data_IF_031793236395
#
_entry.id   IF_031793236395
#
_cell.length_a   1.000
_cell.length_b   1.000
_cell.length_c   1.000
_cell.angle_alpha   90.00
_cell.angle_beta   90.00
_cell.angle_gamma   90.00
#
_symmetry.space_group_name_H-M   'P 1'
#
loop_
_entity.id
_entity.type
_entity.pdbx_description
1 polymer ?
#
# COMPACT_ATOMS: atom_id res chain seq x y z
N UNK A 1 10.20 20.58 17.05
CA UNK A 1 9.05 19.48 15.73
C UNK A 1 9.72 19.77 14.67
N UNK A 2 10.48 18.87 14.20
CA UNK A 2 11.31 18.03 13.39
C UNK A 2 10.54 17.31 12.35
N UNK A 3 10.98 17.47 11.41
CA UNK A 3 10.01 16.89 10.36
C UNK A 3 11.03 16.06 9.36
N UNK A 4 10.41 14.66 9.13
CA UNK A 4 11.48 14.02 8.32
C UNK A 4 10.68 13.69 6.73
N UNK A 5 11.18 13.89 5.81
CA UNK A 5 10.36 13.77 4.52
C UNK A 5 10.91 12.52 3.48
N UNK A 6 10.16 11.70 3.24
CA UNK A 6 9.82 10.44 2.31
C UNK A 6 9.39 10.37 1.86
N UNK A 7 9.62 10.18 0.47
CA UNK A 7 9.03 9.66 -0.88
C UNK A 7 8.87 8.05 -1.21
N UNK A 8 7.61 7.69 -1.40
CA UNK A 8 7.05 5.84 -1.87
C UNK A 8 6.56 6.08 -3.16
N UNK A 9 7.56 5.73 -4.08
CA UNK A 9 7.31 6.20 -5.82
C UNK A 9 7.32 4.93 -6.40
N UNK A 10 6.15 4.34 -7.62
CA UNK A 10 6.62 3.63 -8.24
C UNK A 10 6.00 2.21 -7.65
N UNK A 11 6.20 1.24 -8.15
CA UNK A 11 5.97 -0.36 -7.42
C UNK A 11 6.29 -0.91 -6.06
N UNK A 12 5.19 -1.05 -5.72
CA UNK A 12 5.11 -1.90 -4.07
C UNK A 12 6.24 -3.18 -4.17
N UNK A 13 7.25 -3.07 -3.48
CA UNK A 13 7.96 -3.91 -3.76
C UNK A 13 8.97 -4.33 -4.69
N UNK A 14 9.80 -5.40 -4.25
CA UNK A 14 10.87 -5.98 -5.52
C UNK A 14 10.11 -6.00 -6.92
N UNK A 15 10.93 -5.77 -7.52
CA UNK A 15 11.12 -5.61 -9.25
C UNK A 15 11.96 -6.76 -9.72
N UNK A 16 11.49 -7.82 -10.87
CA UNK A 16 11.95 -8.78 -11.47
C UNK A 16 13.12 -7.79 -12.57
N UNK A 17 14.22 -8.45 -12.90
CA UNK A 17 14.99 -7.57 -13.80
C UNK A 17 14.92 -7.42 -15.09
N UNK A 18 13.58 -7.60 -15.24
CA UNK A 18 13.23 -7.79 -16.87
C UNK A 18 12.58 -6.11 -16.65
N UNK A 19 12.08 -5.52 -15.24
CA UNK A 19 11.96 -4.31 -14.96
C UNK A 19 12.93 -2.96 -14.31
N UNK A 20 14.54 -3.43 -14.44
CA UNK A 20 15.26 -2.71 -14.67
C UNK A 20 15.29 -1.60 -14.72
N UNK A 21 15.37 -0.57 -13.69
CA UNK A 21 15.33 1.18 -13.69
C UNK A 21 13.95 1.74 -13.60
N UNK A 22 13.17 0.98 -13.73
CA UNK A 22 11.63 1.66 -13.05
C UNK A 22 11.88 1.82 -11.41
N UNK A 23 10.94 2.87 -10.81
CA UNK A 23 11.20 2.92 -9.74
C UNK A 23 10.30 1.61 -8.98
N UNK A 24 10.76 1.54 -8.00
CA UNK A 24 10.23 0.53 -6.63
C UNK A 24 10.24 1.00 -5.13
N UNK A 25 9.40 0.73 -4.09
CA UNK A 25 9.79 1.32 -3.26
C UNK A 25 9.57 -0.09 -1.97
N UNK A 26 9.91 -0.58 -1.53
CA UNK A 26 10.07 -1.76 -0.46
C UNK A 26 10.28 -1.62 0.75
N UNK A 27 10.09 -2.55 1.47
CA UNK A 27 10.14 -2.80 3.35
C UNK A 27 11.54 -2.14 3.72
N UNK A 28 12.66 -2.78 3.10
CA UNK A 28 14.19 -2.38 2.95
C UNK A 28 14.11 -0.77 2.94
N UNK A 29 13.86 0.29 1.68
CA UNK A 29 13.61 1.28 1.57
C UNK A 29 13.19 2.05 3.17
N UNK A 30 12.48 1.73 3.57
CA UNK A 30 11.60 2.21 4.74
C UNK A 30 12.28 2.02 5.84
N UNK A 31 12.72 0.74 6.19
CA UNK A 31 13.69 0.72 6.97
C UNK A 31 15.35 1.69 7.27
N UNK A 32 15.62 1.96 5.96
CA UNK A 32 16.90 2.27 5.66
C UNK A 32 16.31 3.85 6.20
N UNK A 33 15.53 4.20 5.76
CA UNK A 33 15.04 5.47 5.89
C UNK A 33 14.65 5.82 7.62
N UNK A 34 13.92 4.96 8.41
CA UNK A 34 14.02 4.88 9.46
C UNK A 34 14.98 5.19 10.50
N UNK A 35 15.63 3.95 9.61
CA UNK A 35 17.21 4.14 10.28
C UNK A 35 18.26 5.05 10.55
N UNK A 36 18.18 6.08 9.13
CA UNK A 36 18.91 7.48 9.01
C UNK A 36 18.25 8.29 9.76
N UNK A 37 17.04 8.54 10.75
CA UNK A 37 16.28 9.58 11.25
C UNK A 37 17.39 9.92 12.63
N UNK A 38 17.40 10.75 13.00
CA UNK A 38 18.23 11.65 14.10
C UNK A 38 17.12 11.26 14.74
N UNK A 39 17.55 11.03 16.35
CA UNK A 39 16.87 10.73 17.70
C UNK A 39 15.33 11.87 17.77
N UNK A 40 15.71 12.97 17.82
CA UNK A 40 14.67 14.05 17.83
C UNK A 40 13.51 14.78 16.45
N UNK A 41 13.27 13.80 15.85
CA UNK A 41 12.66 13.81 14.49
C UNK A 41 11.43 13.21 15.28
N UNK A 42 10.48 14.33 15.23
CA UNK A 42 8.95 13.51 15.91
C UNK A 42 7.63 13.22 14.50
N UNK A 43 8.31 13.75 13.12
CA UNK A 43 7.07 13.58 12.05
C UNK A 43 7.79 13.26 10.94
N UNK A 44 7.22 12.22 10.57
CA UNK A 44 6.90 12.11 8.88
C UNK A 44 6.49 12.55 8.00
N UNK A 45 6.69 13.07 7.20
CA UNK A 45 5.61 13.40 6.37
C UNK A 45 5.92 12.59 4.43
N UNK A 46 5.31 11.77 3.97
CA UNK A 46 5.67 11.16 3.19
C UNK A 46 4.59 11.46 2.05
N UNK A 47 5.01 11.44 0.71
CA UNK A 47 4.23 11.47 -0.37
C UNK A 47 3.76 10.07 -0.95
N UNK A 48 2.98 9.83 -1.54
CA UNK A 48 2.61 8.79 -2.31
C UNK A 48 2.09 9.19 -3.86
N UNK A 49 3.14 8.77 -4.35
CA UNK A 49 2.69 8.46 -6.14
C UNK A 49 3.10 7.00 -6.78
N UNK A 50 1.93 6.05 -6.45
CA UNK A 50 1.72 4.55 -7.14
C UNK A 50 1.14 4.24 -7.25
N UNK A 51 1.08 3.38 -8.40
CA UNK A 51 0.34 2.40 -8.49
C UNK A 51 -0.21 0.89 -7.68
N UNK A 52 0.48 0.96 -6.71
CA UNK A 52 0.51 -0.20 -6.11
C UNK A 52 1.49 -1.20 -6.68
N UNK A 53 1.23 -2.87 -6.13
CA UNK A 53 2.12 -3.56 -6.60
C UNK A 53 1.60 -5.05 -5.32
N UNK A 54 2.75 -5.32 -4.27
CA UNK A 54 2.60 -6.55 -3.53
C UNK A 54 1.79 -6.21 -2.63
N UNK A 55 0.95 -6.81 -2.59
CA UNK A 55 -0.01 -6.64 -1.22
C UNK A 55 0.61 -6.77 0.04
N UNK A 56 1.33 -8.05 0.25
CA UNK A 56 2.46 -8.38 1.28
C UNK A 56 3.69 -7.34 1.62
N UNK A 57 4.03 -6.66 0.53
CA UNK A 57 4.81 -5.78 1.13
C UNK A 57 4.27 -4.47 1.52
N UNK A 58 3.00 -4.35 1.02
CA UNK A 58 2.38 -3.27 1.76
C UNK A 58 1.98 -3.00 3.01
N UNK A 59 1.49 -4.06 2.72
CA UNK A 59 0.83 -4.27 4.50
C UNK A 59 2.02 -4.34 5.56
N UNK A 60 3.05 -4.76 5.32
CA UNK A 60 4.48 -4.91 5.73
C UNK A 60 5.53 -3.22 5.98
N UNK A 61 5.31 -2.36 5.17
CA UNK A 61 5.27 -1.16 4.92
C UNK A 61 4.52 -0.16 5.69
N UNK A 62 3.31 -0.58 5.97
CA UNK A 62 1.92 0.33 6.13
C UNK A 62 2.12 -0.28 7.75
N UNK A 63 2.24 -1.65 8.82
CA UNK A 63 2.74 -1.56 10.00
C UNK A 63 3.94 -1.14 10.16
N UNK A 64 4.76 -1.23 9.86
CA UNK A 64 6.72 -0.43 9.43
C UNK A 64 6.41 1.29 10.20
N UNK A 65 5.46 1.78 8.94
CA UNK A 65 5.27 3.57 9.58
C UNK A 65 4.46 3.44 10.49
N UNK A 66 3.53 2.51 11.16
CA UNK A 66 2.75 2.90 12.07
C UNK A 66 3.65 2.45 13.50
N UNK A 67 4.22 1.33 13.63
CA UNK A 67 5.49 0.75 14.45
C UNK A 67 6.87 2.15 14.85
N UNK A 68 6.75 3.36 13.74
CA UNK A 68 7.51 3.99 13.81
C UNK A 68 7.49 5.24 14.95
N UNK A 69 6.37 5.01 15.35
CA UNK A 69 5.47 5.89 16.84
C UNK A 69 5.97 7.47 16.10
N UNK A 70 5.71 7.63 15.00
CA UNK A 70 6.17 9.06 13.96
C UNK A 70 4.54 9.84 13.80
N UNK A 71 4.56 10.83 14.43
CA UNK A 71 3.03 10.98 13.79
C UNK A 71 3.91 11.17 12.20
N UNK A 72 2.49 10.96 11.86
CA UNK A 72 2.11 10.73 10.41
C UNK A 72 1.68 11.62 9.57
N UNK A 73 1.94 11.99 8.11
CA UNK A 73 1.82 12.60 7.56
C UNK A 73 1.48 12.53 6.08
N UNK A 74 0.36 11.88 5.49
CA UNK A 74 0.28 11.44 4.02
C UNK A 74 0.16 12.74 2.72
N UNK A 75 0.40 12.26 1.96
CA UNK A 75 0.01 13.18 0.79
C UNK A 75 0.25 12.71 -0.62
N UNK A 76 -0.94 12.65 -0.88
CA UNK A 76 -0.99 11.29 -2.09
C UNK A 76 -0.93 12.46 -3.62
N UNK A 77 -0.16 12.17 -4.75
CA UNK A 77 0.21 13.28 -5.43
C UNK A 77 -0.53 12.16 -6.81
N UNK A 78 -0.36 12.27 -8.02
CA UNK A 78 -0.59 11.93 -9.45
C UNK A 78 -1.63 10.84 -9.27
N UNK A 79 -1.24 9.59 -8.21
CA UNK A 79 -1.81 8.60 -8.58
C UNK A 79 -1.50 7.68 -7.29
N UNK A 80 -2.78 7.26 -6.52
CA UNK A 80 -2.45 6.19 -5.32
C UNK A 80 -3.76 5.56 -5.73
N UNK A 81 -2.74 4.18 -5.97
CA UNK A 81 -3.68 2.83 -6.40
C UNK A 81 -3.24 1.69 -5.38
N UNK A 82 -4.55 1.29 -5.85
CA UNK A 82 -4.38 -0.33 -5.34
C UNK A 82 -3.79 -0.75 -3.94
N UNK A 83 -2.88 -1.33 -3.35
CA UNK A 83 -2.18 -1.81 -2.34
C UNK A 83 -1.20 0.07 -1.63
N UNK A 84 -1.29 0.86 -3.02
CA UNK A 84 -0.46 1.81 -2.10
C UNK A 84 -1.29 3.07 -1.37
N UNK A 85 -3.00 2.30 -1.50
CA UNK A 85 -3.84 3.29 -0.70
C UNK A 85 -3.63 3.13 0.59
N UNK A 86 -3.21 1.77 1.04
CA UNK A 86 -3.39 1.52 2.09
C UNK A 86 -2.09 2.25 3.37
N UNK A 87 -1.07 2.72 2.23
CA UNK A 87 0.16 3.12 2.63
C UNK A 87 -0.49 4.67 2.91
N UNK A 88 -1.13 5.01 1.88
CA UNK A 88 -1.65 6.58 2.09
C UNK A 88 -2.67 6.39 3.37
N UNK A 89 -3.11 5.77 3.69
CA UNK A 89 -3.77 5.77 4.87
C UNK A 89 -3.82 5.05 6.35
N UNK A 90 -2.63 4.74 6.33
CA UNK A 90 -1.27 4.89 7.58
C UNK A 90 -1.34 6.13 8.56
N UNK A 91 -1.35 7.21 7.83
CA UNK A 91 -1.82 8.79 8.69
C UNK A 91 -3.23 8.26 9.17
N UNK A 92 -3.42 9.33 10.25
CA UNK A 92 -4.75 9.57 10.37
C UNK A 92 -5.30 10.69 9.67
N UNK A 93 -7.19 10.53 9.52
CA UNK A 93 -7.53 11.04 9.09
C UNK A 93 -6.76 12.66 8.80
N UNK A 94 -7.35 13.30 9.85
CA UNK A 94 -6.77 14.80 9.99
C UNK A 94 -5.39 14.90 8.68
N UNK A 95 -5.01 14.24 8.77
CA UNK A 95 -3.35 14.10 8.53
C UNK A 95 -3.23 13.83 6.79
N UNK A 96 -3.96 13.60 6.36
CA UNK A 96 -4.23 12.68 4.66
C UNK A 96 -4.71 14.15 4.12
N UNK A 97 -4.04 14.28 2.50
CA UNK A 97 -4.02 15.33 1.45
C UNK A 97 -3.87 14.65 0.57
N UNK A 98 -4.63 15.18 -0.41
CA UNK A 98 -4.78 14.27 -1.51
C UNK A 98 -4.04 15.97 -2.92
N UNK A 99 -2.96 15.83 -3.38
CA UNK A 99 -3.34 17.12 -4.41
C UNK A 99 -4.20 16.96 -5.29
N UNK A 100 -4.66 18.41 -5.89
CA UNK A 100 -5.90 18.16 -6.78
C UNK A 100 -5.33 17.45 -7.99
N UNK A 101 -6.20 16.66 -8.89
CA UNK A 101 -6.45 15.47 -10.09
C UNK A 101 -5.48 14.16 -10.18
N UNK A 102 -5.26 14.13 -8.27
CA UNK A 102 -4.42 13.05 -8.02
C UNK A 102 -5.80 11.72 -8.46
N UNK A 103 -5.08 10.74 -8.79
CA UNK A 103 -6.45 9.73 -9.15
C UNK A 103 -6.22 8.66 -8.07
N UNK A 104 -7.19 8.34 -7.19
CA UNK A 104 -7.34 7.74 -5.99
C UNK A 104 -8.35 6.32 -6.24
N UNK A 105 -7.73 5.40 -6.57
CA UNK A 105 -8.51 3.90 -7.03
C UNK A 105 -8.38 3.09 -6.27
N UNK A 106 -9.31 1.60 -6.09
CA UNK A 106 -8.99 0.85 -5.54
C UNK A 106 -9.78 -0.21 -5.91
N UNK A 107 -9.22 -1.47 -5.73
CA UNK A 107 -9.65 -2.67 -6.27
C UNK A 107 -9.66 -3.87 -5.53
N UNK A 108 -9.97 -5.27 -5.63
CA UNK A 108 -9.54 -6.46 -5.25
C UNK A 108 -8.67 -6.82 -5.48
N UNK A 109 -7.51 -7.55 -4.68
CA UNK A 109 -6.00 -8.10 -4.83
C UNK A 109 -6.62 -9.38 -6.34
N UNK A 110 -5.52 -9.57 -7.05
CA UNK A 110 -5.44 -10.35 -8.03
C UNK A 110 -4.51 -11.41 -7.82
N UNK A 111 -3.89 -12.13 -8.74
CA UNK A 111 -2.86 -12.90 -8.68
C UNK A 111 -2.35 -13.27 -10.01
N UNK A 112 -1.08 -12.88 -10.33
CA UNK A 112 -0.77 -12.83 -11.77
C UNK A 112 0.55 -13.87 -11.57
N UNK A 113 -0.02 -14.65 -12.35
CA UNK A 113 1.06 -16.05 -12.60
C UNK A 113 2.40 -15.97 -12.94
N UNK A 114 3.10 -15.92 -12.35
CA UNK A 114 5.14 -15.66 -13.04
C UNK A 114 5.28 -16.60 -13.78
N UNK A 115 5.03 -17.92 -13.75
CA UNK A 115 5.16 -18.38 -14.91
C UNK A 115 3.63 -19.98 -14.98
N UNK A 116 3.45 -19.79 -16.18
CA UNK A 116 2.20 -20.81 -16.36
C UNK A 116 2.76 -22.40 -16.02
N UNK A 117 2.81 -22.71 -14.82
CA UNK A 117 3.49 -24.05 -14.67
C UNK A 117 1.88 -24.83 -14.31
N UNK A 118 1.62 -25.54 -14.42
CA UNK A 118 0.69 -26.85 -14.13
C UNK A 118 0.17 -26.75 -12.53
N UNK A 119 -1.31 -26.23 -12.35
CA UNK A 119 -1.36 -26.27 -11.14
C UNK A 119 -3.10 -27.03 -11.16
N UNK A 120 -2.38 -28.15 -9.70
CA UNK A 120 -3.60 -29.02 -9.26
C UNK A 120 -4.88 -28.46 -9.02
N UNK A 121 -6.02 -29.13 -8.54
CA UNK A 121 -6.86 -28.57 -8.59
C UNK A 121 -7.02 -28.21 -6.61
N UNK A 122 -6.40 -28.57 -6.26
CA UNK A 122 -5.93 -28.33 -4.57
C UNK A 122 -5.64 -26.86 -4.45
N UNK A 123 -4.16 -26.80 -5.11
CA UNK A 123 -3.48 -25.83 -5.28
C UNK A 123 -3.85 -24.26 -5.42
N UNK A 124 -5.47 -24.55 -6.59
CA UNK A 124 -5.99 -23.36 -7.25
C UNK A 124 -7.10 -23.26 -6.01
N UNK A 125 -7.34 -23.91 -5.32
CA UNK A 125 -8.60 -23.83 -3.95
C UNK A 125 -7.87 -22.84 -2.95
N UNK A 126 -6.37 -23.91 -2.88
CA UNK A 126 -6.04 -23.04 -2.15
C UNK A 126 -5.24 -21.46 -2.06
N UNK A 127 -4.96 -21.46 -3.35
CA UNK A 127 -4.95 -19.93 -3.95
C UNK A 127 -5.72 -19.15 -3.77
N UNK A 128 -7.44 -19.18 -4.57
CA UNK A 128 -8.58 -19.25 -4.28
C UNK A 128 -8.68 -18.23 -2.85
N UNK A 129 -8.93 -19.88 -2.23
CA UNK A 129 -8.85 -19.30 -0.74
C UNK A 129 -7.93 -17.52 -0.12
N UNK A 130 -6.95 -17.89 -0.22
CA UNK A 130 -5.84 -17.20 0.10
C UNK A 130 -6.56 -15.46 -0.47
N UNK A 131 -6.68 -15.59 -1.57
CA UNK A 131 -6.86 -14.51 -2.52
C UNK A 131 -8.35 -13.92 -1.49
N UNK A 132 -9.43 -14.56 -1.33
CA UNK A 132 -10.43 -13.93 -0.74
C UNK A 132 -10.11 -13.45 0.56
N UNK A 133 -8.86 -14.08 1.03
CA UNK A 133 -8.73 -13.72 2.91
C UNK A 133 -8.09 -12.56 2.86
N UNK A 134 -7.08 -11.77 1.84
CA UNK A 134 -6.86 -10.50 1.30
C UNK A 134 -8.06 -10.01 0.99
N UNK A 135 -8.68 -9.80 0.17
CA UNK A 135 -9.80 -9.43 -0.24
C UNK A 135 -10.72 -9.02 1.15
N UNK A 136 -11.20 -9.98 1.87
CA UNK A 136 -11.37 -9.38 3.18
C UNK A 136 -10.92 -8.48 3.93
N UNK A 137 -9.72 -8.49 4.24
CA UNK A 137 -9.00 -7.80 5.15
C UNK A 137 -8.60 -6.61 4.74
N UNK A 138 -8.62 -6.19 3.00
CA UNK A 138 -8.78 -4.70 2.66
C UNK A 138 -9.75 -4.31 2.63
N UNK A 139 -11.09 -4.88 2.60
CA UNK A 139 -12.55 -4.70 2.65
C UNK A 139 -12.89 -3.94 3.89
N UNK A 140 -12.09 -4.96 4.64
CA UNK A 140 -12.52 -4.28 6.44
C UNK A 140 -11.66 -3.46 6.54
N UNK A 141 -10.42 -3.25 5.87
CA UNK A 141 -9.58 -1.85 6.40
C UNK A 141 -10.15 -0.81 5.80
N UNK A 142 -10.86 -1.16 4.96
CA UNK A 142 -10.98 0.38 3.97
C UNK A 142 -12.58 0.82 4.91
N UNK A 143 -13.36 -0.23 5.69
CA UNK A 143 -14.61 0.26 6.60
C UNK A 143 -13.84 0.81 7.36
N UNK A 144 -13.09 0.34 8.19
CA UNK A 144 -12.07 1.08 9.17
C UNK A 144 -12.17 2.42 8.88
N UNK A 145 -11.19 2.70 8.07
CA UNK A 145 -10.56 3.88 7.42
C UNK A 145 -11.34 5.08 6.94
N UNK A 146 -12.73 4.27 6.14
CA UNK A 146 -13.52 5.63 5.82
C UNK A 146 -15.18 5.47 6.94
N UNK A 147 -15.94 5.94 6.50
CA UNK A 147 -17.26 6.38 7.00
C UNK A 147 -18.09 5.13 6.30
N UNK A 148 -18.11 4.55 5.43
CA UNK A 148 -18.59 3.76 4.69
C UNK A 148 -18.58 1.75 5.37
N UNK A 149 -19.53 1.57 5.17
CA UNK A 149 -19.51 -0.50 5.48
C UNK A 149 -18.96 -0.98 4.06
N UNK A 150 -18.43 -2.22 4.96
CA UNK A 150 -18.11 -2.78 4.30
C UNK A 150 -18.86 -3.40 2.84
N UNK A 151 -20.39 -3.53 3.21
CA UNK A 151 -21.63 -3.88 1.99
C UNK A 151 -21.24 -2.36 0.93
N UNK A 152 -21.46 -1.65 1.11
CA UNK A 152 -21.15 -0.14 0.40
C UNK A 152 -20.36 -0.26 -0.56
N UNK A 153 -18.81 -0.52 0.11
CA UNK A 153 -17.61 -0.80 -0.40
C UNK A 153 -17.07 -1.65 -1.50
N UNK A 154 -18.12 -2.72 -1.50
CA UNK A 154 -17.78 -3.85 -1.77
C UNK A 154 -17.69 -3.75 -3.30
N UNK A 155 -18.77 -3.29 -3.72
CA UNK A 155 -18.94 -2.85 -5.76
C UNK A 155 -18.07 -1.83 -6.22
N UNK A 156 -17.41 -1.14 -5.16
CA UNK A 156 -16.14 -0.21 -5.51
C UNK A 156 -15.11 -0.97 -6.10
N UNK A 157 -14.59 -2.07 -5.25
CA UNK A 157 -13.90 -3.40 -5.00
C UNK A 157 -13.79 -3.97 -6.48
N UNK A 158 -14.85 -4.27 -6.76
CA UNK A 158 -15.32 -5.21 -7.81
C UNK A 158 -15.08 -4.85 -8.95
N UNK A 159 -15.01 -3.37 -9.42
CA UNK A 159 -15.12 -2.58 -11.11
C UNK A 159 -13.43 -2.57 -10.92
N UNK A 160 -13.16 -3.42 -12.68
CA UNK A 160 -12.54 -3.02 -13.21
C UNK A 160 -11.88 -1.90 -13.40
#
# INVERSE_FOLDING_TARGET
>A
MKIAKLNIEGYIGELDSAFAGEKNFTLKNLRDFLGSLDSDVTDIHYKVNSGGGSVYEGWDIHAALLASGKNLTSIGENIVGSIATVLFLAAKPENRKLIKNTKFFVHNPYWLPEQSEPMRANELLALGKDLKGEQDRILNFYAKESKATAYELAPYLEKE
#
